data_IF_619200637534
#
_entry.id   IF_619200637534
#
_cell.length_a   1.000
_cell.length_b   1.000
_cell.length_c   1.000
_cell.angle_alpha   90.00
_cell.angle_beta   90.00
_cell.angle_gamma   90.00
#
_symmetry.space_group_name_H-M   'P 1'
#
loop_
_entity.id
_entity.type
_entity.pdbx_description
1 polymer ?
#
# COMPACT_ATOMS: atom_id res chain seq x y z
N UNK A 1 -55.57 -26.26 -18.64
CA UNK A 1 -54.70 -24.86 -17.98
C UNK A 1 -54.80 -25.12 -16.46
N UNK A 2 -53.89 -25.67 -16.50
CA UNK A 2 -53.33 -26.06 -15.03
C UNK A 2 -52.13 -25.83 -14.71
N UNK A 3 -51.27 -25.87 -15.58
CA UNK A 3 -49.60 -25.97 -15.84
C UNK A 3 -48.61 -24.44 -15.94
N UNK A 4 -49.50 -22.97 -16.48
CA UNK A 4 -49.61 -22.15 -16.87
C UNK A 4 -49.01 -21.61 -15.55
N UNK A 5 -50.16 -21.75 -14.24
CA UNK A 5 -50.14 -20.85 -13.46
C UNK A 5 -48.57 -21.32 -11.97
N UNK A 6 -48.59 -23.08 -12.14
CA UNK A 6 -46.75 -22.43 -11.40
C UNK A 6 -45.63 -22.45 -11.66
N UNK A 7 -45.81 -22.06 -13.23
CA UNK A 7 -44.56 -21.38 -13.76
C UNK A 7 -44.95 -19.89 -13.53
N UNK A 8 -45.51 -19.56 -12.99
CA UNK A 8 -45.77 -17.81 -12.77
C UNK A 8 -45.30 -17.77 -11.30
N UNK A 9 -45.46 -18.67 -10.60
CA UNK A 9 -45.61 -18.48 -9.20
C UNK A 9 -43.89 -18.78 -8.55
N UNK A 10 -43.30 -19.95 -9.48
CA UNK A 10 -42.01 -20.18 -9.27
C UNK A 10 -41.06 -18.75 -9.70
N UNK A 11 -41.37 -17.81 -10.83
CA UNK A 11 -40.63 -16.43 -10.90
C UNK A 11 -40.72 -15.29 -10.12
N UNK A 12 -42.28 -15.28 -9.46
CA UNK A 12 -42.12 -14.48 -8.25
C UNK A 12 -41.14 -14.20 -6.87
N UNK A 13 -41.11 -16.07 -6.52
CA UNK A 13 -40.07 -16.54 -5.80
C UNK A 13 -39.31 -16.20 -5.70
N UNK A 14 -38.27 -16.15 -7.10
CA UNK A 14 -36.82 -15.89 -6.96
C UNK A 14 -36.45 -14.48 -7.13
N UNK A 15 -36.89 -13.81 -6.78
CA UNK A 15 -36.95 -12.14 -6.74
C UNK A 15 -36.53 -11.46 -4.86
N UNK A 16 -36.53 -12.73 -4.20
CA UNK A 16 -36.48 -12.01 -3.07
C UNK A 16 -35.07 -13.15 -2.41
N UNK A 17 -34.33 -13.25 -2.77
CA UNK A 17 -32.69 -13.16 -2.29
C UNK A 17 -31.58 -12.65 -2.45
N UNK A 18 -32.45 -11.29 -3.56
CA UNK A 18 -31.13 -9.96 -3.33
C UNK A 18 -30.72 -9.62 -1.97
N UNK A 19 -29.82 -9.67 -1.82
CA UNK A 19 -29.05 -9.27 -0.14
C UNK A 19 -29.68 -7.42 0.27
N UNK A 20 -30.03 -7.10 1.39
CA UNK A 20 -30.67 -6.20 1.19
C UNK A 20 -29.52 -4.81 0.80
N UNK A 21 -30.33 -3.93 -0.52
CA UNK A 21 -29.65 -3.11 -0.60
C UNK A 21 -28.95 -2.23 0.26
N UNK A 22 -27.29 -2.59 0.27
CA UNK A 22 -26.58 -1.55 1.21
C UNK A 22 -26.87 -0.19 0.93
N UNK A 23 -27.17 0.70 2.51
CA UNK A 23 -27.10 1.84 2.47
C UNK A 23 -25.74 2.76 1.62
N UNK A 24 -25.89 3.91 1.17
CA UNK A 24 -25.45 4.83 0.42
C UNK A 24 -24.03 4.97 1.52
N UNK A 25 -24.09 5.16 3.22
CA UNK A 25 -23.20 4.98 3.99
C UNK A 25 -22.07 3.74 4.05
N UNK A 26 -23.02 2.66 3.91
CA UNK A 26 -22.65 1.38 3.77
C UNK A 26 -21.40 1.39 3.02
N UNK A 27 -21.99 2.01 1.86
CA UNK A 27 -21.08 1.50 0.28
C UNK A 27 -19.07 2.45 0.33
N UNK A 28 -20.27 3.60 1.45
CA UNK A 28 -18.65 4.64 1.44
C UNK A 28 -17.96 4.01 2.36
N UNK A 29 -18.23 3.71 3.51
CA UNK A 29 -17.47 2.43 4.70
C UNK A 29 -16.45 1.40 4.29
N UNK A 30 -17.64 0.87 3.53
CA UNK A 30 -16.41 -0.50 2.60
C UNK A 30 -15.87 0.07 1.46
N UNK A 31 -15.82 1.17 0.92
CA UNK A 31 -14.91 1.73 0.03
C UNK A 31 -13.40 1.99 0.33
N UNK A 32 -13.90 3.01 1.89
CA UNK A 32 -12.13 2.94 2.75
C UNK A 32 -11.69 2.06 3.75
N UNK A 33 -12.60 0.86 4.23
CA UNK A 33 -12.01 -0.42 4.34
C UNK A 33 -11.36 -1.51 3.10
N UNK A 34 -11.85 -1.19 2.16
CA UNK A 34 -10.85 -1.82 0.44
C UNK A 34 -9.83 -0.75 0.28
N UNK A 35 -9.91 0.36 0.87
CA UNK A 35 -8.75 1.09 0.13
C UNK A 35 -7.46 1.32 1.76
N UNK A 36 -7.95 0.86 2.37
CA UNK A 36 -6.95 0.37 3.62
C UNK A 36 -6.51 -0.90 4.03
N UNK A 37 -7.25 -1.48 3.28
CA UNK A 37 -6.49 -2.97 2.71
C UNK A 37 -5.65 -3.00 1.69
N UNK A 38 -5.86 -2.33 0.83
CA UNK A 38 -5.07 -2.56 -0.39
C UNK A 38 -3.65 -1.79 0.33
N UNK A 39 -3.51 -0.55 1.28
CA UNK A 39 -2.93 0.58 1.16
C UNK A 39 -1.73 -0.61 2.39
N UNK A 40 -2.43 -1.39 3.12
CA UNK A 40 -2.03 -2.47 4.24
C UNK A 40 -1.06 -3.39 3.54
N UNK A 41 -1.62 -3.84 2.02
CA UNK A 41 -1.30 -4.92 1.26
C UNK A 41 0.60 -4.25 0.73
N UNK A 42 -0.13 -3.02 0.32
CA UNK A 42 1.48 -2.43 -0.76
C UNK A 42 2.67 -2.10 0.52
N UNK A 43 2.12 -1.30 1.44
CA UNK A 43 3.12 -1.51 3.13
C UNK A 43 3.95 -3.07 2.64
N UNK A 44 2.88 -3.64 3.30
CA UNK A 44 3.51 -4.62 3.52
C UNK A 44 4.24 -5.59 2.22
N UNK A 45 4.16 -5.31 1.14
CA UNK A 45 4.79 -5.60 -0.22
C UNK A 45 6.33 -5.03 -0.29
N UNK A 46 5.74 -3.67 0.13
CA UNK A 46 7.40 -2.39 0.07
C UNK A 46 8.53 -2.91 1.43
N UNK A 47 7.84 -3.52 2.70
CA UNK A 47 8.57 -4.17 3.91
C UNK A 47 9.13 -5.24 3.39
N UNK A 48 8.75 -6.42 2.73
CA UNK A 48 9.11 -7.10 2.09
C UNK A 48 10.28 -6.84 1.57
N UNK A 49 10.06 -6.34 0.79
CA UNK A 49 11.56 -5.56 -0.42
C UNK A 49 12.10 -4.94 0.31
N UNK A 50 11.80 -4.40 1.15
CA UNK A 50 13.28 -3.45 2.18
C UNK A 50 13.83 -4.71 2.70
N UNK A 51 13.31 -5.44 3.58
CA UNK A 51 13.74 -6.59 4.57
C UNK A 51 14.99 -7.29 3.82
N UNK A 52 14.37 -8.00 2.65
CA UNK A 52 14.94 -8.51 1.80
C UNK A 52 16.49 -8.61 0.78
N UNK A 53 16.14 -7.04 0.40
CA UNK A 53 17.35 -6.05 0.07
C UNK A 53 18.56 -6.13 1.16
N UNK A 54 18.00 -5.53 2.33
CA UNK A 54 18.94 -5.40 3.29
C UNK A 54 19.62 -6.44 3.78
N UNK A 55 19.17 -7.95 3.32
CA UNK A 55 19.73 -9.19 4.21
C UNK A 55 20.75 -9.22 3.24
N UNK A 56 20.07 -8.97 1.93
CA UNK A 56 20.81 -9.63 0.93
C UNK A 56 22.03 -8.54 0.99
N UNK A 57 22.24 -7.55 1.41
CA UNK A 57 23.54 -6.75 1.04
C UNK A 57 24.81 -7.17 2.32
N UNK A 58 23.99 -7.84 3.35
CA UNK A 58 24.79 -8.33 4.57
C UNK A 58 25.16 -9.55 4.25
N UNK A 59 24.34 -10.58 3.59
CA UNK A 59 25.47 -11.43 3.18
C UNK A 59 26.00 -11.36 1.83
N UNK A 60 25.84 -10.55 1.37
CA UNK A 60 27.47 -10.20 0.22
C UNK A 60 28.45 -9.82 1.20
N UNK A 61 28.33 -9.33 2.10
CA UNK A 61 29.66 -9.08 3.08
C UNK A 61 30.19 -10.49 3.47
N UNK A 62 31.61 -10.93 3.20
CA UNK A 62 31.98 -11.94 3.43
C UNK A 62 32.43 -11.79 4.87
N UNK A 63 31.91 -13.35 5.55
CA UNK A 63 32.29 -13.08 7.22
C UNK A 63 33.31 -12.40 7.77
N UNK A 64 34.58 -12.91 7.65
CA UNK A 64 35.70 -12.24 7.95
C UNK A 64 36.10 -10.81 7.84
N UNK A 65 35.28 -9.79 6.88
CA UNK A 65 35.28 -8.69 6.49
C UNK A 65 34.30 -8.02 7.52
N UNK A 66 33.15 -8.55 7.90
CA UNK A 66 32.18 -7.87 8.38
C UNK A 66 32.21 -7.10 9.84
N UNK A 67 31.92 -5.45 9.69
CA UNK A 67 32.23 -4.55 10.78
C UNK A 67 30.60 -3.99 11.54
N UNK A 68 31.09 -2.74 11.74
CA UNK A 68 30.33 -1.92 12.31
C UNK A 68 28.69 -1.81 11.22
N UNK A 69 29.33 -1.58 9.91
CA UNK A 69 28.05 -1.44 8.65
C UNK A 69 27.32 -2.50 8.84
N UNK A 70 27.99 -3.94 8.35
CA UNK A 70 27.28 -4.62 8.46
C UNK A 70 26.54 -5.16 9.33
N UNK A 71 26.85 -4.55 10.93
CA UNK A 71 25.93 -4.81 11.89
C UNK A 71 24.88 -3.65 11.81
N UNK A 72 25.21 -3.03 12.01
CA UNK A 72 23.61 -1.87 11.81
C UNK A 72 22.64 -2.41 10.45
N UNK A 73 23.43 -2.17 9.67
CA UNK A 73 22.25 -2.75 8.15
C UNK A 73 21.51 -4.50 9.18
N UNK A 74 22.31 -5.38 9.45
CA UNK A 74 21.63 -6.78 10.09
C UNK A 74 20.81 -6.29 11.24
N UNK A 75 20.79 -4.96 12.09
CA UNK A 75 20.08 -4.78 13.19
C UNK A 75 18.75 -3.75 12.87
N UNK A 76 18.96 -3.26 11.40
CA UNK A 76 17.89 -2.73 10.81
C UNK A 76 16.97 -3.69 9.63
N UNK A 77 17.55 -5.08 9.31
CA UNK A 77 16.91 -5.80 8.77
C UNK A 77 15.70 -6.67 10.17
N UNK A 78 16.47 -6.74 11.14
CA UNK A 78 15.81 -7.56 12.38
C UNK A 78 14.81 -6.46 12.91
N UNK A 79 14.83 -5.16 13.20
CA UNK A 79 14.03 -4.19 13.26
C UNK A 79 12.74 -4.31 12.33
N UNK A 80 13.41 -4.13 11.20
CA UNK A 80 12.04 -4.66 9.61
C UNK A 80 11.49 -5.81 9.96
N UNK A 81 12.12 -7.15 10.43
CA UNK A 81 11.94 -8.39 10.68
C UNK A 81 10.54 -8.66 11.73
N UNK A 82 10.81 -7.47 12.68
CA UNK A 82 10.17 -7.62 14.02
C UNK A 82 8.38 -6.41 13.41
N UNK A 83 9.05 -5.54 12.92
CA UNK A 83 7.61 -4.62 12.79
C UNK A 83 6.93 -5.29 11.59
N UNK A 84 7.64 -6.21 10.70
CA UNK A 84 6.65 -7.26 9.59
C UNK A 84 4.99 -7.86 10.36
N UNK A 85 6.03 -8.69 11.84
CA UNK A 85 4.82 -9.05 12.57
C UNK A 85 4.22 -8.40 13.29
N UNK A 86 4.24 -7.32 14.26
CA UNK A 86 3.00 -6.79 14.53
C UNK A 86 3.63 -5.00 15.10
N UNK A 87 4.11 -4.43 14.20
CA UNK A 87 3.98 -2.98 13.63
C UNK A 87 3.17 -2.87 12.89
N UNK A 88 1.88 -1.67 13.72
CA UNK A 88 1.04 -0.66 12.76
C UNK A 88 1.52 -0.29 11.19
N UNK A 89 0.55 -0.24 10.60
CA UNK A 89 1.11 0.41 9.20
C UNK A 89 1.49 2.01 8.84
N UNK A 90 1.57 2.42 9.89
CA UNK A 90 2.16 3.41 10.35
C UNK A 90 3.92 3.60 10.71
N UNK A 91 4.04 2.60 11.36
CA UNK A 91 5.19 1.92 11.42
C UNK A 91 6.04 1.50 10.89
N UNK A 92 5.33 0.75 9.79
CA UNK A 92 6.04 0.11 8.97
C UNK A 92 6.19 0.89 7.67
N UNK A 93 5.26 1.95 7.32
CA UNK A 93 5.77 2.82 6.44
C UNK A 93 7.18 3.71 6.98
N UNK A 94 7.10 3.97 8.03
CA UNK A 94 8.45 5.01 8.58
C UNK A 94 9.32 4.12 8.27
N UNK A 95 9.54 2.70 8.62
CA UNK A 95 10.61 2.08 8.36
C UNK A 95 10.90 1.87 6.87
N UNK A 96 9.84 1.59 5.82
CA UNK A 96 10.83 1.80 4.53
C UNK A 96 11.23 3.29 4.57
N UNK A 97 10.99 3.86 4.81
CA UNK A 97 11.05 5.63 4.11
C UNK A 97 12.51 5.69 4.90
N UNK A 98 13.09 5.11 6.03
CA UNK A 98 14.04 5.61 6.70
C UNK A 98 15.23 4.43 6.19
N UNK A 99 15.36 4.07 4.99
CA UNK A 99 15.78 3.17 4.32
C UNK A 99 17.40 3.36 3.75
N UNK A 100 16.51 5.12 2.72
CA UNK A 100 17.59 5.96 2.19
C UNK A 100 18.27 6.75 3.28
N UNK A 101 18.25 6.88 4.58
CA UNK A 101 18.92 7.58 5.56
C UNK A 101 19.59 6.67 6.15
N UNK A 102 19.46 5.18 6.36
CA UNK A 102 20.24 4.26 7.13
C UNK A 102 21.32 4.06 6.24
N UNK A 103 21.44 4.04 4.96
CA UNK A 103 22.39 4.05 4.02
C UNK A 103 23.35 5.13 3.82
N UNK A 104 22.92 6.36 3.92
CA UNK A 104 23.58 7.58 3.88
C UNK A 104 24.65 8.07 5.06
N UNK A 105 23.73 7.14 6.05
CA UNK A 105 24.41 7.04 7.45
C UNK A 105 25.71 6.46 7.84
N UNK A 106 25.39 5.04 6.78
CA UNK A 106 26.72 4.30 6.36
C UNK A 106 27.84 4.70 5.68
N UNK A 107 27.40 5.33 4.97
CA UNK A 107 28.28 6.18 3.94
C UNK A 107 28.99 7.13 4.61
N UNK A 108 28.62 8.05 5.71
CA UNK A 108 29.40 8.90 6.25
C UNK A 108 30.61 8.19 7.55
N UNK A 109 30.09 7.39 7.92
CA UNK A 109 30.65 6.54 8.96
C UNK A 109 32.17 5.71 8.75
N UNK A 110 31.60 4.74 7.64
CA UNK A 110 32.36 3.90 6.69
C UNK A 110 33.58 4.60 6.28
N UNK A 111 34.97 3.71 6.42
CA UNK A 111 36.27 4.35 6.12
C UNK A 111 36.24 4.00 4.50
N UNK A 112 36.49 4.84 3.42
CA UNK A 112 36.04 4.09 2.01
C UNK A 112 37.19 3.33 1.58
N UNK A 113 38.24 3.04 2.61
CA UNK A 113 39.04 2.01 1.80
C UNK A 113 38.69 0.69 2.57
N UNK A 114 37.83 0.70 3.87
CA UNK A 114 37.60 -0.84 4.23
C UNK A 114 37.14 -1.70 2.96
N UNK A 115 37.18 -2.54 2.92
CA UNK A 115 36.69 -4.07 2.38
C UNK A 115 35.56 -3.88 2.86
N UNK A 116 34.46 -4.30 4.06
CA UNK A 116 33.45 -3.64 3.81
C UNK A 116 32.47 -2.44 3.34
N UNK A 117 33.41 -1.31 3.20
CA UNK A 117 32.72 -0.40 2.82
C UNK A 117 32.66 -0.41 1.05
N UNK A 118 33.23 -1.16 0.27
CA UNK A 118 33.31 -1.27 -1.03
C UNK A 118 32.20 -2.21 -1.33
N UNK A 119 31.55 -3.55 -0.49
CA UNK A 119 30.90 -4.16 -0.94
C UNK A 119 29.32 -3.41 -0.06
N UNK A 120 29.44 -2.66 0.44
CA UNK A 120 28.28 -2.39 1.06
C UNK A 120 27.51 -0.85 -0.33
N UNK A 121 28.80 -0.28 -0.40
CA UNK A 121 28.95 0.87 -1.30
C UNK A 121 28.30 0.88 -2.94
N UNK A 122 28.69 -0.64 -3.28
CA UNK A 122 27.99 -1.35 -4.45
C UNK A 122 27.23 -1.89 -4.77
N UNK A 123 26.24 -1.86 -2.89
CA UNK A 123 24.60 -2.60 -2.92
C UNK A 123 23.74 -1.17 -3.11
N UNK A 124 24.84 0.10 -2.86
CA UNK A 124 23.70 1.51 -3.35
C UNK A 124 22.99 1.29 -4.84
N UNK A 125 23.49 0.89 -5.57
CA UNK A 125 23.06 0.68 -6.80
C UNK A 125 21.41 -0.02 -6.98
N UNK A 126 21.87 -1.23 -6.24
CA UNK A 126 20.41 -1.88 -5.62
C UNK A 126 19.11 -0.97 -4.86
N UNK A 127 19.79 -0.19 -4.54
CA UNK A 127 18.39 0.85 -3.78
C UNK A 127 17.86 1.65 -5.02
N UNK A 128 18.03 1.50 -6.42
CA UNK A 128 17.86 1.96 -7.43
C UNK A 128 16.51 1.11 -7.92
N UNK A 129 16.97 -0.09 -7.84
CA UNK A 129 15.89 -1.57 -8.05
C UNK A 129 14.87 -1.66 -7.13
N UNK A 130 15.46 -1.52 -5.57
CA UNK A 130 14.05 -0.89 -4.78
C UNK A 130 13.10 -0.10 -5.01
N UNK A 131 13.84 1.02 -5.60
CA UNK A 131 12.47 2.18 -5.94
C UNK A 131 11.88 1.75 -6.90
N UNK A 132 12.37 1.35 -7.99
CA UNK A 132 11.72 0.48 -8.99
C UNK A 132 10.12 -0.46 -8.89
N UNK A 133 10.38 -1.21 -7.90
CA UNK A 133 9.54 -1.56 -7.46
C UNK A 133 9.11 -1.28 -5.90
N UNK A 134 8.91 -0.17 -5.72
CA UNK A 134 8.08 0.65 -5.04
C UNK A 134 7.23 1.47 -5.95
N UNK A 135 7.52 1.85 -7.15
CA UNK A 135 6.59 2.69 -7.95
C UNK A 135 5.74 1.58 -8.73
N UNK A 136 6.08 0.09 -8.93
CA UNK A 136 5.60 -0.73 -9.19
C UNK A 136 4.47 -1.13 -8.51
N UNK A 137 4.53 -1.03 -6.85
CA UNK A 137 3.59 -1.41 -5.59
C UNK A 137 2.41 -0.21 -5.79
N UNK A 138 3.13 1.09 -5.93
CA UNK A 138 2.17 1.98 -5.89
C UNK A 138 1.46 2.30 -6.91
N UNK A 139 1.70 1.83 -8.60
CA UNK A 139 0.90 1.48 -9.78
C UNK A 139 0.04 0.56 -9.09
N UNK A 140 -0.35 -0.68 -8.61
CA UNK A 140 -0.93 -1.75 -8.51
C UNK A 140 -1.48 -1.08 -7.05
N UNK A 141 -1.54 -0.28 -6.32
CA UNK A 141 -2.52 0.31 -5.79
C UNK A 141 -3.51 1.44 -6.24
N UNK A 142 -2.76 2.19 -7.16
CA UNK A 142 -3.31 3.59 -7.81
C UNK A 142 -4.47 2.77 -8.68
N UNK A 143 -3.96 1.59 -9.57
CA UNK A 143 -5.33 1.31 -10.24
C UNK A 143 -5.86 0.53 -9.57
N UNK A 144 -5.93 0.22 -8.38
CA UNK A 144 -7.29 -1.04 -7.96
C UNK A 144 -7.86 -0.24 -6.60
N UNK A 145 -7.18 1.00 -6.37
CA UNK A 145 -8.22 2.14 -5.97
C UNK A 145 -8.73 3.02 -6.81
N UNK A 146 -8.16 2.92 -8.24
CA UNK A 146 -9.01 3.35 -9.20
C UNK A 146 -10.68 2.71 -9.88
N UNK A 147 -10.17 1.20 -10.11
CA UNK A 147 -11.33 0.33 -9.91
C UNK A 147 -12.19 0.47 -8.61
N UNK A 148 -12.03 0.41 -7.78
CA UNK A 148 -12.65 0.37 -6.17
C UNK A 148 -14.06 1.88 -5.95
N UNK A 149 -13.30 2.99 -6.93
CA UNK A 149 -13.80 4.06 -6.58
C UNK A 149 -14.39 3.96 -7.65
N UNK A 150 -14.71 4.07 -9.35
CA UNK A 150 -15.08 3.41 -10.29
C UNK A 150 -16.27 2.85 -9.98
N UNK A 151 -16.47 1.89 -9.34
CA UNK A 151 -17.50 0.48 -8.78
C UNK A 151 -18.45 1.49 -7.95
N UNK A 152 -17.65 2.56 -6.81
CA UNK A 152 -18.54 2.76 -5.83
C UNK A 152 -19.43 4.19 -6.48
N UNK A 153 -18.69 4.88 -6.94
CA UNK A 153 -19.23 6.13 -7.73
C UNK A 153 -20.77 5.66 -8.83
N UNK A 154 -20.38 4.38 -9.50
CA UNK A 154 -21.59 4.05 -10.14
C UNK A 154 -23.01 3.37 -9.13
N UNK A 155 -22.71 2.87 -8.10
CA UNK A 155 -23.61 2.89 -7.16
C UNK A 155 -24.24 4.23 -6.18
N UNK A 156 -23.71 5.35 -6.38
CA UNK A 156 -23.90 6.06 -5.86
C UNK A 156 -25.57 6.93 -6.33
N UNK A 157 -26.35 7.36 -5.37
CA UNK A 157 -27.24 7.88 -6.09
C UNK A 157 -26.66 9.57 -6.21
N UNK A 158 -27.83 10.25 -6.95
CA UNK A 158 -27.08 12.00 -7.22
C UNK A 158 -27.47 12.74 -5.97
N UNK A 159 -28.31 12.50 -4.67
CA UNK A 159 -28.19 12.74 -3.82
C UNK A 159 -26.80 12.36 -3.12
N UNK A 160 -26.55 11.38 -3.15
CA UNK A 160 -25.14 10.74 -1.85
C UNK A 160 -23.82 12.04 -3.10
N UNK A 161 -23.88 11.56 -4.14
CA UNK A 161 -23.29 12.67 -5.02
C UNK A 161 -22.88 13.51 -4.69
N UNK A 162 -23.76 14.29 -4.37
CA UNK A 162 -24.08 16.28 -4.58
C UNK A 162 -23.70 16.62 -2.54
N UNK A 163 -23.93 15.14 -2.09
CA UNK A 163 -23.53 15.49 -0.34
C UNK A 163 -22.13 15.25 -0.34
N UNK A 164 -21.16 14.91 -1.07
CA UNK A 164 -20.77 13.80 -0.88
C UNK A 164 -19.33 14.61 -1.65
N UNK A 165 -19.64 15.84 -2.50
CA UNK A 165 -18.85 16.44 -3.50
C UNK A 165 -17.21 16.27 -2.88
N UNK A 166 -16.88 16.96 -1.90
CA UNK A 166 -15.63 17.15 -1.38
C UNK A 166 -14.88 15.89 -1.50
N UNK A 167 -15.18 15.17 -1.34
CA UNK A 167 -14.79 13.33 -0.93
C UNK A 167 -14.65 13.30 -2.57
N UNK A 168 -15.66 13.12 -3.30
CA UNK A 168 -15.24 12.81 -4.76
C UNK A 168 -14.41 13.12 -5.46
N UNK A 169 -14.31 14.54 -5.36
CA UNK A 169 -13.37 15.52 -6.04
C UNK A 169 -11.59 15.46 -5.36
N UNK A 170 -11.91 15.31 -3.94
CA UNK A 170 -10.11 14.17 -3.43
C UNK A 170 -10.02 12.76 -4.36
N UNK A 171 -11.35 12.25 -4.30
CA UNK A 171 -10.80 11.22 -5.05
C UNK A 171 -10.51 11.10 -6.63
N UNK A 172 -11.17 12.15 -7.24
CA UNK A 172 -10.84 12.92 -8.57
C UNK A 172 -9.37 12.95 -8.63
N UNK A 173 -8.74 14.12 -7.77
CA UNK A 173 -7.61 14.52 -7.82
C UNK A 173 -6.75 13.18 -7.77
N UNK A 174 -6.80 12.02 -6.84
CA UNK A 174 -6.04 11.29 -6.71
C UNK A 174 -5.66 10.06 -7.43
N UNK A 175 -6.96 10.11 -8.09
CA UNK A 175 -7.39 9.34 -9.69
C UNK A 175 -6.56 9.95 -11.00
N UNK A 176 -6.45 11.31 -10.90
CA UNK A 176 -5.95 12.01 -12.15
C UNK A 176 -4.51 12.19 -12.12
N UNK A 177 -3.97 12.10 -10.45
CA UNK A 177 -2.51 12.35 -10.50
C UNK A 177 -1.76 11.27 -11.08
N UNK A 178 -0.67 11.72 -11.93
CA UNK A 178 0.13 10.92 -12.87
C UNK A 178 1.50 11.27 -12.06
N UNK A 179 1.64 12.45 -10.80
CA UNK A 179 2.84 12.56 -10.19
C UNK A 179 2.56 11.68 -8.91
N UNK A 180 3.86 10.20 -9.12
CA UNK A 180 4.07 9.93 -8.05
C UNK A 180 4.44 10.20 -6.40
N UNK A 181 4.79 11.49 -6.95
CA UNK A 181 5.22 11.88 -5.83
C UNK A 181 4.34 12.99 -4.74
N UNK A 182 3.21 12.45 -5.23
CA UNK A 182 2.01 13.74 -4.83
C UNK A 182 0.94 12.46 -4.37
N UNK A 183 1.19 10.69 -5.01
CA UNK A 183 0.09 9.99 -4.55
C UNK A 183 -0.32 9.94 -2.85
N UNK A 184 0.87 10.10 -1.72
CA UNK A 184 0.57 9.78 -1.12
C UNK A 184 -0.07 10.94 -0.18
N UNK A 185 0.43 12.30 -0.25
CA UNK A 185 -0.63 13.26 -0.24
C UNK A 185 -1.72 12.72 -0.74
N UNK A 186 -2.14 12.82 -1.18
CA UNK A 186 -3.55 13.01 -2.25
C UNK A 186 -3.94 11.42 -1.64
N UNK A 187 -3.83 10.61 -1.01
CA UNK A 187 -4.40 9.36 -0.32
C UNK A 187 -4.94 9.78 0.84
N UNK A 188 -4.18 10.30 1.45
CA UNK A 188 -4.22 10.70 2.91
C UNK A 188 -5.38 11.51 2.90
N UNK A 189 -5.48 12.58 1.87
CA UNK A 189 -6.59 13.50 2.09
C UNK A 189 -7.65 12.77 1.42
N UNK A 190 -7.87 11.92 0.82
CA UNK A 190 -9.34 10.71 0.66
C UNK A 190 -9.28 10.44 2.14
N UNK A 191 -8.10 9.58 2.46
CA UNK A 191 -8.54 8.97 3.69
C UNK A 191 -8.78 10.10 4.86
N UNK A 192 -8.93 10.98 5.06
CA UNK A 192 -9.47 11.65 5.96
C UNK A 192 -10.74 12.08 5.86
N UNK A 193 -11.42 11.44 5.19
CA UNK A 193 -12.95 11.34 4.69
C UNK A 193 -13.60 10.14 5.72
N UNK A 194 -12.73 9.13 6.12
CA UNK A 194 -13.06 7.61 6.47
C UNK A 194 -13.54 7.69 7.74
N UNK A 195 -13.88 8.43 8.94
CA UNK A 195 -14.98 8.89 10.02
C UNK A 195 -15.87 9.20 9.96
N UNK A 196 -16.54 9.91 8.63
CA UNK A 196 -17.39 10.56 8.41
C UNK A 196 -18.91 9.33 8.60
N UNK A 197 -18.21 8.06 8.04
CA UNK A 197 -19.19 6.99 7.52
C UNK A 197 -18.58 5.39 9.02
#
# INVERSE_FOLDING_TARGET
MRCMLIVFAIAAVSLSCAAPAKSQNEMLAHFFDYADTLRGIQIHNMMSLTIKFVQQVVDTVPLEQRGPGTAALQAYANKGKSLKQRGTTGEKYNYIYELQQVFEGLNSELSQSAPESQVIGMSLLGLLGVSTEFANENEKLHNKFVEGATQMKAMLSPTTIARESELLEAIDKYIASTDIQQHEALFMKVMSFKDRY
#
